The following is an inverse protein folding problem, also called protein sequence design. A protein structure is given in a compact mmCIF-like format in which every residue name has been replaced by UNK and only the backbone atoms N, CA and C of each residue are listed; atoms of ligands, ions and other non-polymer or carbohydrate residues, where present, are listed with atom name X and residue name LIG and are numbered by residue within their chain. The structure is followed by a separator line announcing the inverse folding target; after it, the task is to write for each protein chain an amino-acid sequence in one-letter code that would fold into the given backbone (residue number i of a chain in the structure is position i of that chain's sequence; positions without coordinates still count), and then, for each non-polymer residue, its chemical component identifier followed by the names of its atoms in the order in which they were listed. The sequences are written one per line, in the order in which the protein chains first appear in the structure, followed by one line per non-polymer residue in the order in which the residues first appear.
data_IF_436375658952
#
_entry.id   IF_436375658952
#
_cell.length_a   1.000
_cell.length_b   1.000
_cell.length_c   1.000
_cell.angle_alpha   90.00
_cell.angle_beta   90.00
_cell.angle_gamma   90.00
#
_symmetry.space_group_name_H-M   'P 1'
#
loop_
_entity.id
_entity.type
_entity.pdbx_description
1 polymer ?
2 polymer ?
3 non-polymer ?
4 water ?
#
# COMPACT_ATOMS: atom_id res chain seq x y z
N UNK A 1 6.76 -18.20 -18.97
CA UNK A 1 6.79 -17.56 -17.66
C UNK A 1 6.41 -18.54 -16.56
N UNK A 2 7.04 -18.39 -15.40
CA UNK A 2 6.81 -19.27 -14.25
C UNK A 2 5.97 -18.50 -13.24
N UNK A 3 4.72 -18.93 -13.07
CA UNK A 3 3.86 -18.35 -12.05
C UNK A 3 4.18 -18.98 -10.70
N UNK A 4 4.30 -18.13 -9.69
CA UNK A 4 4.49 -18.59 -8.32
C UNK A 4 3.24 -18.23 -7.52
N UNK A 5 2.54 -19.26 -7.04
CA UNK A 5 1.29 -19.10 -6.29
C UNK A 5 1.59 -19.21 -4.80
N UNK A 6 1.25 -18.15 -4.06
CA UNK A 6 1.53 -18.07 -2.64
C UNK A 6 0.23 -18.17 -1.84
N UNK A 7 0.26 -18.96 -0.77
CA UNK A 7 -0.92 -19.18 0.03
C UNK A 7 -0.56 -19.38 1.50
N UNK A 8 -1.36 -18.84 2.44
CA UNK A 8 -2.52 -18.00 2.11
C UNK A 8 -2.10 -16.57 1.81
N UNK A 9 -3.00 -15.77 1.22
CA UNK A 9 -2.69 -14.37 0.98
C UNK A 9 -2.56 -13.60 2.29
N UNK A 10 -3.18 -14.09 3.36
CA UNK A 10 -3.15 -13.41 4.65
C UNK A 10 -3.39 -14.44 5.73
N UNK A 11 -2.93 -14.14 6.93
CA UNK A 11 -3.17 -15.01 8.08
C UNK A 11 -2.96 -14.21 9.37
N UNK A 12 -3.70 -14.59 10.40
CA UNK A 12 -3.61 -13.99 11.72
C UNK A 12 -3.03 -15.01 12.69
N UNK A 13 -2.07 -14.57 13.51
CA UNK A 13 -1.43 -15.45 14.47
C UNK A 13 -0.99 -14.63 15.68
N UNK A 14 -0.55 -15.33 16.71
CA UNK A 14 -0.12 -14.70 17.96
C UNK A 14 1.37 -14.94 18.17
N UNK A 15 1.95 -14.15 19.07
CA UNK A 15 3.34 -14.33 19.44
C UNK A 15 3.54 -15.74 19.97
N UNK A 16 4.62 -16.39 19.54
CA UNK A 16 4.89 -17.76 19.91
C UNK A 16 4.26 -18.79 19.00
N UNK A 17 3.34 -18.39 18.14
CA UNK A 17 2.73 -19.32 17.19
C UNK A 17 3.74 -19.75 16.13
N UNK A 18 3.55 -20.96 15.63
CA UNK A 18 4.24 -21.44 14.44
C UNK A 18 3.46 -21.01 13.21
N UNK A 19 4.18 -20.62 12.15
CA UNK A 19 3.57 -20.10 10.93
C UNK A 19 4.18 -20.82 9.74
N UNK A 20 3.33 -21.27 8.82
CA UNK A 20 3.75 -21.96 7.62
C UNK A 20 3.20 -21.23 6.40
N UNK A 21 4.08 -20.89 5.46
CA UNK A 21 3.72 -20.20 4.23
C UNK A 21 4.17 -21.05 3.05
N UNK A 22 3.32 -21.13 2.02
CA UNK A 22 3.55 -22.02 0.89
C UNK A 22 3.70 -21.21 -0.39
N UNK A 23 4.66 -21.61 -1.22
CA UNK A 23 4.87 -21.04 -2.55
C UNK A 23 4.96 -22.19 -3.54
N UNK A 24 4.12 -22.15 -4.58
CA UNK A 24 4.06 -23.20 -5.57
C UNK A 24 4.43 -22.65 -6.95
N UNK A 25 5.36 -23.31 -7.61
CA UNK A 25 5.80 -22.92 -8.95
C UNK A 25 4.97 -23.63 -10.01
N UNK A 26 4.76 -22.93 -11.14
CA UNK A 26 4.02 -23.53 -12.24
C UNK A 26 4.82 -24.62 -12.95
N UNK A 27 6.14 -24.60 -12.84
CA UNK A 27 6.98 -25.68 -13.33
C UNK A 27 8.18 -25.81 -12.39
N UNK A 28 8.92 -26.91 -12.56
CA UNK A 28 10.03 -27.20 -11.65
C UNK A 28 11.11 -26.13 -11.77
N UNK A 29 11.49 -25.55 -10.63
CA UNK A 29 12.55 -24.55 -10.55
C UNK A 29 13.72 -25.03 -9.71
N UNK A 30 13.79 -26.33 -9.43
CA UNK A 30 14.88 -26.95 -8.66
C UNK A 30 14.87 -26.30 -7.27
N UNK A 31 15.99 -25.78 -6.78
CA UNK A 31 16.04 -25.11 -5.48
C UNK A 31 16.15 -23.60 -5.61
N UNK A 32 15.99 -23.06 -6.83
CA UNK A 32 16.17 -21.63 -7.08
C UNK A 32 14.93 -20.86 -6.65
N UNK A 33 14.75 -20.79 -5.33
CA UNK A 33 13.65 -20.02 -4.75
C UNK A 33 14.18 -19.24 -3.54
N UNK A 34 13.74 -17.99 -3.43
CA UNK A 34 14.16 -17.10 -2.37
C UNK A 34 12.94 -16.57 -1.63
N UNK A 35 13.13 -16.22 -0.37
CA UNK A 35 12.07 -15.67 0.48
C UNK A 35 12.49 -14.30 0.98
N UNK A 36 11.58 -13.33 0.89
CA UNK A 36 11.83 -11.97 1.34
C UNK A 36 10.75 -11.53 2.32
N UNK A 37 11.16 -10.70 3.26
CA UNK A 37 10.25 -10.04 4.19
C UNK A 37 10.15 -8.57 3.82
N UNK A 38 8.94 -8.01 3.91
CA UNK A 38 8.75 -6.60 3.66
C UNK A 38 7.75 -6.01 4.64
N UNK A 39 8.10 -4.88 5.22
CA UNK A 39 7.25 -4.12 6.11
C UNK A 39 6.83 -2.82 5.43
N UNK A 40 5.71 -2.22 5.85
CA UNK A 40 5.19 -1.04 5.14
C UNK A 40 6.22 0.08 5.04
N UNK A 41 6.37 0.61 3.83
CA UNK A 41 7.29 1.70 3.57
C UNK A 41 8.75 1.32 3.52
N UNK A 42 9.07 0.02 3.55
CA UNK A 42 10.44 -0.44 3.61
C UNK A 42 10.76 -1.32 2.41
N UNK A 43 12.06 -1.40 2.09
CA UNK A 43 12.51 -2.28 1.04
C UNK A 43 12.43 -3.73 1.49
N UNK A 44 12.29 -4.66 0.55
CA UNK A 44 12.32 -6.09 0.93
C UNK A 44 13.66 -6.46 1.53
N UNK A 45 13.63 -7.48 2.39
CA UNK A 45 14.81 -7.97 3.07
C UNK A 45 14.92 -9.48 2.83
N UNK A 46 16.08 -9.93 2.39
CA UNK A 46 16.27 -11.34 2.06
C UNK A 46 16.33 -12.17 3.34
N UNK A 47 15.52 -13.22 3.39
CA UNK A 47 15.51 -14.16 4.51
C UNK A 47 16.20 -15.47 4.17
N UNK A 48 15.78 -16.11 3.09
CA UNK A 48 16.27 -17.43 2.70
C UNK A 48 16.52 -17.43 1.20
N UNK A 49 17.65 -18.01 0.80
CA UNK A 49 17.96 -18.21 -0.61
C UNK A 49 18.21 -19.68 -0.87
N UNK A 50 18.06 -20.07 -2.14
CA UNK A 50 18.24 -21.46 -2.57
C UNK A 50 17.36 -22.40 -1.75
N UNK A 51 16.13 -21.95 -1.48
CA UNK A 51 15.08 -22.72 -0.82
C UNK A 51 15.31 -22.92 0.68
N UNK A 52 16.53 -23.21 1.10
CA UNK A 52 16.77 -23.59 2.49
C UNK A 52 17.93 -22.89 3.17
N UNK A 53 18.66 -22.00 2.48
CA UNK A 53 19.84 -21.38 3.04
C UNK A 53 19.48 -20.07 3.74
N UNK A 54 19.75 -20.00 5.03
CA UNK A 54 19.50 -18.79 5.81
C UNK A 54 20.47 -17.69 5.41
N UNK A 55 19.93 -16.52 5.10
CA UNK A 55 20.79 -15.36 4.90
C UNK A 55 21.47 -14.99 6.22
N UNK A 56 22.72 -14.55 6.13
CA UNK A 56 23.48 -14.22 7.33
C UNK A 56 22.77 -13.16 8.15
N UNK A 57 22.64 -13.40 9.45
CA UNK A 57 21.99 -12.48 10.35
C UNK A 57 20.51 -12.71 10.56
N UNK A 58 19.89 -13.56 9.75
CA UNK A 58 18.45 -13.83 9.90
C UNK A 58 18.25 -14.80 11.04
N UNK A 59 17.33 -14.54 11.97
CA UNK A 59 17.16 -15.42 13.12
C UNK A 59 16.80 -16.85 12.71
N UNK A 60 17.31 -17.81 13.49
CA UNK A 60 17.18 -19.22 13.13
C UNK A 60 15.75 -19.74 13.23
N UNK A 61 14.83 -18.98 13.82
CA UNK A 61 13.43 -19.40 13.82
C UNK A 61 12.84 -19.40 12.42
N UNK A 62 13.48 -18.73 11.46
CA UNK A 62 13.10 -18.81 10.06
C UNK A 62 13.77 -20.00 9.41
N UNK A 63 13.01 -20.78 8.65
CA UNK A 63 13.54 -21.93 7.94
C UNK A 63 12.78 -22.13 6.65
N UNK A 64 13.43 -22.73 5.68
CA UNK A 64 12.83 -22.96 4.38
C UNK A 64 13.10 -24.38 3.91
N UNK A 65 12.14 -24.94 3.18
CA UNK A 65 12.25 -26.30 2.69
C UNK A 65 11.57 -26.39 1.33
N UNK A 66 11.80 -27.50 0.65
CA UNK A 66 11.15 -27.78 -0.62
C UNK A 66 12.13 -27.78 -1.77
N UNK A 67 11.67 -28.36 -2.88
CA UNK A 67 12.42 -28.40 -4.13
C UNK A 67 11.46 -28.83 -5.24
N UNK A 68 11.72 -28.35 -6.45
CA UNK A 68 10.87 -28.65 -7.57
C UNK A 68 9.78 -27.62 -7.77
N UNK A 69 8.57 -27.92 -7.28
CA UNK A 69 7.44 -27.01 -7.39
C UNK A 69 6.86 -26.58 -6.06
N UNK A 70 7.17 -27.26 -4.96
CA UNK A 70 6.54 -27.01 -3.67
C UNK A 70 7.58 -26.48 -2.70
N UNK A 71 7.27 -25.35 -2.06
CA UNK A 71 8.20 -24.68 -1.16
C UNK A 71 7.46 -24.14 0.05
N UNK A 72 8.15 -24.15 1.19
CA UNK A 72 7.56 -23.77 2.46
C UNK A 72 8.51 -22.84 3.21
N UNK A 73 7.96 -21.75 3.75
CA UNK A 73 8.66 -20.90 4.70
C UNK A 73 8.01 -21.11 6.07
N UNK A 74 8.85 -21.35 7.08
CA UNK A 74 8.36 -21.64 8.42
C UNK A 74 9.00 -20.69 9.43
N UNK A 75 8.17 -20.06 10.25
CA UNK A 75 8.60 -19.35 11.44
C UNK A 75 8.19 -20.20 12.64
N UNK A 76 9.19 -20.72 13.37
CA UNK A 76 8.90 -21.75 14.38
C UNK A 76 8.11 -21.18 15.55
N UNK A 77 8.44 -19.96 15.99
CA UNK A 77 7.63 -19.28 17.00
C UNK A 77 7.64 -17.80 16.68
N UNK A 78 6.47 -17.27 16.31
CA UNK A 78 6.37 -15.89 15.82
C UNK A 78 6.78 -14.90 16.90
N UNK A 79 7.47 -13.85 16.48
CA UNK A 79 7.89 -12.75 17.35
C UNK A 79 7.21 -11.46 16.93
N UNK A 80 7.14 -10.47 17.83
CA UNK A 80 6.47 -9.20 17.48
C UNK A 80 7.01 -8.55 16.21
N UNK A 81 8.31 -8.63 15.96
CA UNK A 81 8.90 -8.03 14.78
C UNK A 81 8.68 -8.84 13.50
N UNK A 82 7.98 -9.97 13.59
CA UNK A 82 7.77 -10.82 12.43
C UNK A 82 6.46 -10.53 11.71
N UNK A 83 5.56 -9.76 12.32
CA UNK A 83 4.34 -9.37 11.62
C UNK A 83 4.70 -8.47 10.44
N UNK A 84 4.51 -8.99 9.24
CA UNK A 84 4.96 -8.34 8.02
C UNK A 84 4.36 -9.09 6.84
N UNK A 85 4.79 -8.73 5.64
CA UNK A 85 4.42 -9.42 4.42
C UNK A 85 5.62 -10.19 3.89
N UNK A 86 5.39 -11.41 3.42
CA UNK A 86 6.45 -12.29 2.97
C UNK A 86 6.24 -12.66 1.50
N UNK A 87 7.33 -12.62 0.73
CA UNK A 87 7.29 -12.90 -0.70
C UNK A 87 8.26 -14.02 -1.03
N UNK A 88 7.85 -14.89 -1.95
CA UNK A 88 8.74 -15.87 -2.56
C UNK A 88 9.11 -15.41 -3.96
N UNK A 89 10.28 -15.85 -4.43
CA UNK A 89 10.77 -15.44 -5.74
C UNK A 89 11.55 -16.59 -6.37
N UNK A 90 11.15 -16.98 -7.57
CA UNK A 90 11.93 -17.95 -8.33
C UNK A 90 13.08 -17.24 -9.03
N UNK A 91 14.26 -17.85 -8.97
CA UNK A 91 15.45 -17.31 -9.63
C UNK A 91 15.99 -18.31 -10.66
N UNK A 92 15.09 -19.08 -11.26
CA UNK A 92 15.46 -20.15 -12.18
C UNK A 92 15.66 -19.67 -13.61
N UNK A 93 14.76 -18.82 -14.12
CA UNK A 93 14.90 -18.31 -15.46
C UNK A 93 14.10 -17.02 -15.59
N UNK A 94 14.55 -16.15 -16.49
CA UNK A 94 13.87 -14.89 -16.75
C UNK A 94 12.63 -15.13 -17.60
N UNK A 95 11.55 -14.37 -17.37
CA UNK A 95 11.45 -13.28 -16.40
C UNK A 95 11.33 -13.76 -14.96
N UNK A 96 12.13 -13.18 -14.07
CA UNK A 96 12.01 -13.49 -12.66
C UNK A 96 10.64 -13.07 -12.15
N UNK A 97 10.03 -13.92 -11.34
CA UNK A 97 8.66 -13.71 -10.89
C UNK A 97 8.57 -13.91 -9.38
N UNK A 98 7.72 -13.10 -8.75
CA UNK A 98 7.45 -13.19 -7.33
C UNK A 98 6.10 -13.83 -7.08
N UNK A 99 5.92 -14.36 -5.88
CA UNK A 99 4.60 -14.72 -5.42
C UNK A 99 3.80 -13.49 -5.03
N UNK A 100 2.49 -13.69 -4.89
CA UNK A 100 1.61 -12.58 -4.56
C UNK A 100 1.76 -12.03 -3.16
N UNK A 101 2.53 -12.68 -2.32
CA UNK A 101 2.76 -12.18 -0.97
C UNK A 101 1.83 -12.82 0.05
N UNK A 102 2.31 -12.90 1.29
CA UNK A 102 1.54 -13.39 2.42
C UNK A 102 1.71 -12.41 3.57
N UNK A 103 0.59 -11.81 4.00
CA UNK A 103 0.62 -10.84 5.08
C UNK A 103 0.29 -11.55 6.39
N UNK A 104 1.24 -11.50 7.34
CA UNK A 104 1.07 -12.09 8.66
C UNK A 104 0.63 -10.99 9.61
N UNK A 105 -0.56 -11.14 10.19
CA UNK A 105 -1.17 -10.11 11.02
C UNK A 105 -1.44 -10.65 12.41
N UNK A 106 -1.80 -9.72 13.31
CA UNK A 106 -1.91 -10.03 14.74
C UNK A 106 -3.28 -10.61 15.03
N UNK A 107 -3.30 -11.63 15.87
CA UNK A 107 -4.54 -12.30 16.26
C UNK A 107 -5.14 -11.62 17.48
N UNK A 108 -6.46 -11.48 17.49
CA UNK A 108 -7.17 -10.90 18.62
C UNK A 108 -8.63 -11.34 18.64
N UNK A 109 -9.36 -10.97 19.69
CA UNK A 109 -10.76 -11.37 19.81
C UNK A 109 -11.66 -10.56 18.94
N UNK A 110 -12.77 -11.16 18.50
CA UNK A 110 -13.70 -10.45 17.63
C UNK A 110 -14.17 -9.15 18.31
N UNK A 111 -14.24 -8.08 17.52
CA UNK A 111 -14.78 -6.81 17.97
C UNK A 111 -15.64 -6.22 16.86
N UNK A 112 -16.89 -5.92 17.19
CA UNK A 112 -17.82 -5.39 16.20
C UNK A 112 -17.52 -3.92 15.91
N UNK A 113 -17.79 -3.47 14.69
CA UNK A 113 -17.49 -2.07 14.35
C UNK A 113 -18.57 -1.13 14.85
N UNK A 114 -18.14 0.02 15.36
CA UNK A 114 -19.01 1.16 15.57
C UNK A 114 -19.18 1.91 14.26
N UNK A 115 -20.42 2.07 13.81
CA UNK A 115 -20.73 2.56 12.47
C UNK A 115 -21.28 3.98 12.57
N UNK A 116 -20.76 4.87 11.72
CA UNK A 116 -21.25 6.23 11.60
C UNK A 116 -21.44 6.58 10.12
N UNK A 117 -22.41 7.44 9.85
CA UNK A 117 -22.67 7.93 8.51
C UNK A 117 -22.59 9.45 8.52
N UNK A 118 -22.05 10.02 7.45
CA UNK A 118 -21.83 11.46 7.34
C UNK A 118 -22.46 11.96 6.06
N UNK A 119 -23.42 12.89 6.12
CA UNK A 119 -23.95 13.49 4.89
C UNK A 119 -22.94 14.45 4.29
N UNK A 120 -23.10 14.81 3.03
CA UNK A 120 -22.22 15.83 2.45
C UNK A 120 -22.45 17.18 3.10
N UNK A 121 -21.39 17.98 3.15
CA UNK A 121 -21.49 19.33 3.67
C UNK A 121 -22.17 20.23 2.65
N UNK A 122 -22.81 21.29 3.15
CA UNK A 122 -23.33 22.31 2.25
C UNK A 122 -22.22 22.94 1.43
N UNK A 123 -21.04 23.10 2.04
CA UNK A 123 -19.88 23.65 1.35
C UNK A 123 -19.56 22.85 0.09
N UNK A 124 -19.54 21.52 0.19
CA UNK A 124 -19.21 20.70 -0.97
C UNK A 124 -20.32 20.74 -2.01
N UNK A 125 -21.58 20.82 -1.56
CA UNK A 125 -22.70 20.83 -2.50
C UNK A 125 -22.64 22.02 -3.44
N UNK A 126 -22.08 23.14 -2.99
CA UNK A 126 -21.89 24.29 -3.89
C UNK A 126 -20.88 23.97 -4.99
N UNK A 127 -20.06 22.93 -4.82
CA UNK A 127 -19.09 22.56 -5.86
C UNK A 127 -19.70 21.70 -6.95
N UNK A 128 -20.88 21.11 -6.71
CA UNK A 128 -21.53 20.26 -7.69
C UNK A 128 -21.37 18.78 -7.46
N UNK A 129 -20.78 18.37 -6.34
CA UNK A 129 -20.56 16.97 -6.01
C UNK A 129 -21.00 16.72 -4.58
N UNK A 130 -21.47 15.51 -4.31
CA UNK A 130 -21.88 15.10 -2.98
C UNK A 130 -21.13 13.83 -2.59
N UNK A 131 -20.41 13.88 -1.48
CA UNK A 131 -19.70 12.73 -0.93
C UNK A 131 -20.37 12.32 0.38
N UNK A 132 -20.75 11.05 0.46
CA UNK A 132 -21.33 10.46 1.67
C UNK A 132 -20.34 9.45 2.22
N UNK A 133 -20.06 9.54 3.52
CA UNK A 133 -19.00 8.76 4.15
C UNK A 133 -19.61 7.85 5.20
N UNK A 134 -19.20 6.58 5.19
CA UNK A 134 -19.57 5.61 6.21
C UNK A 134 -18.30 5.16 6.91
N UNK A 135 -18.25 5.31 8.22
CA UNK A 135 -17.08 4.98 9.02
C UNK A 135 -17.36 3.73 9.83
N UNK A 136 -16.53 2.71 9.66
CA UNK A 136 -16.52 1.49 10.47
C UNK A 136 -15.28 1.54 11.34
N UNK A 137 -15.46 1.61 12.65
CA UNK A 137 -14.37 1.97 13.56
C UNK A 137 -14.01 0.82 14.50
N UNK A 138 -12.71 0.58 14.61
CA UNK A 138 -12.11 -0.26 15.65
C UNK A 138 -12.79 -1.63 15.75
N UNK A 139 -12.63 -2.40 14.69
CA UNK A 139 -13.22 -3.73 14.59
C UNK A 139 -12.15 -4.77 14.28
N UNK A 140 -12.50 -6.03 14.53
CA UNK A 140 -11.68 -7.19 14.21
C UNK A 140 -12.62 -8.37 14.07
N UNK A 141 -12.41 -9.25 13.06
CA UNK A 141 -11.32 -9.22 12.07
C UNK A 141 -11.52 -8.18 10.97
N UNK A 142 -10.61 -8.18 9.99
CA UNK A 142 -10.59 -7.12 8.99
C UNK A 142 -11.74 -7.24 8.01
N UNK A 143 -12.16 -8.45 7.65
CA UNK A 143 -13.16 -8.63 6.62
C UNK A 143 -14.49 -8.01 7.05
N UNK A 144 -14.97 -7.07 6.24
CA UNK A 144 -16.27 -6.44 6.47
C UNK A 144 -16.87 -6.06 5.12
N UNK A 145 -18.20 -6.06 5.07
CA UNK A 145 -18.94 -5.77 3.85
C UNK A 145 -19.77 -4.51 4.06
N UNK A 146 -19.67 -3.57 3.13
CA UNK A 146 -20.39 -2.30 3.18
C UNK A 146 -21.29 -2.22 1.95
N UNK A 147 -22.57 -1.91 2.18
CA UNK A 147 -23.54 -1.78 1.11
C UNK A 147 -24.17 -0.39 1.19
N UNK A 148 -24.15 0.33 0.08
CA UNK A 148 -24.78 1.64 -0.03
C UNK A 148 -26.15 1.48 -0.69
N UNK A 149 -27.16 2.09 -0.08
CA UNK A 149 -28.51 2.09 -0.63
C UNK A 149 -29.05 3.51 -0.62
N UNK A 150 -29.51 3.96 -1.79
CA UNK A 150 -30.12 5.27 -1.95
C UNK A 150 -31.56 5.04 -2.40
N UNK A 151 -32.51 5.36 -1.52
CA UNK A 151 -33.92 5.06 -1.75
C UNK A 151 -34.12 3.59 -2.11
N UNK A 152 -33.35 2.73 -1.42
CA UNK A 152 -33.35 1.28 -1.55
C UNK A 152 -32.80 0.77 -2.87
N UNK A 153 -32.13 1.63 -3.64
CA UNK A 153 -31.38 1.18 -4.81
C UNK A 153 -29.95 0.89 -4.40
N UNK A 154 -29.51 -0.34 -4.60
CA UNK A 154 -28.13 -0.69 -4.28
C UNK A 154 -27.17 0.09 -5.16
N UNK A 155 -26.22 0.77 -4.53
CA UNK A 155 -25.21 1.53 -5.24
C UNK A 155 -24.04 0.62 -5.57
N UNK A 156 -23.61 0.63 -6.83
CA UNK A 156 -22.51 -0.21 -7.29
C UNK A 156 -21.63 0.58 -8.23
N UNK A 157 -20.33 0.59 -7.94
CA UNK A 157 -19.36 1.23 -8.81
C UNK A 157 -19.10 2.69 -8.53
N UNK A 158 -19.83 3.31 -7.61
CA UNK A 158 -19.63 4.73 -7.29
C UNK A 158 -19.16 4.93 -5.85
N UNK A 159 -18.50 3.93 -5.26
CA UNK A 159 -17.94 4.06 -3.93
C UNK A 159 -16.52 3.53 -3.92
N UNK A 160 -15.70 4.10 -3.04
CA UNK A 160 -14.35 3.62 -2.78
C UNK A 160 -14.16 3.51 -1.28
N UNK A 161 -13.31 2.57 -0.87
CA UNK A 161 -13.03 2.38 0.55
C UNK A 161 -11.54 2.13 0.75
N UNK A 162 -11.09 2.43 1.97
CA UNK A 162 -9.72 2.17 2.40
C UNK A 162 -9.74 1.76 3.85
N UNK A 163 -8.74 0.96 4.24
CA UNK A 163 -8.68 0.37 5.56
C UNK A 163 -7.33 0.74 6.20
N UNK A 164 -7.36 1.03 7.49
CA UNK A 164 -6.13 1.28 8.22
C UNK A 164 -5.40 -0.03 8.50
N UNK A 165 -4.13 0.09 8.88
CA UNK A 165 -3.42 -1.04 9.45
C UNK A 165 -3.86 -1.23 10.90
N UNK A 166 -3.54 -2.41 11.44
CA UNK A 166 -3.93 -2.72 12.81
C UNK A 166 -3.41 -1.66 13.78
N UNK A 167 -4.31 -1.16 14.62
CA UNK A 167 -3.91 -0.19 15.63
C UNK A 167 -2.85 -0.78 16.55
N UNK A 168 -1.89 0.04 16.94
CA UNK A 168 -0.75 -0.47 17.71
C UNK A 168 -1.18 -0.96 19.08
N UNK A 169 -2.17 -0.29 19.69
CA UNK A 169 -2.54 -0.59 21.07
C UNK A 169 -3.65 -1.62 21.21
N UNK A 170 -4.55 -1.73 20.23
CA UNK A 170 -5.65 -2.69 20.33
C UNK A 170 -5.78 -3.64 19.15
N UNK A 171 -4.95 -3.48 18.11
CA UNK A 171 -4.91 -4.37 16.94
C UNK A 171 -6.23 -4.36 16.16
N UNK A 172 -7.03 -3.32 16.30
CA UNK A 172 -8.26 -3.23 15.53
C UNK A 172 -8.01 -2.62 14.16
N UNK A 173 -9.01 -2.70 13.30
CA UNK A 173 -9.02 -2.01 12.02
C UNK A 173 -10.09 -0.93 12.02
N UNK A 174 -9.94 0.03 11.11
CA UNK A 174 -10.98 0.99 10.82
C UNK A 174 -11.12 1.13 9.31
N UNK A 175 -12.36 1.29 8.85
CA UNK A 175 -12.65 1.35 7.44
C UNK A 175 -13.54 2.55 7.15
N UNK A 176 -13.26 3.23 6.05
CA UNK A 176 -14.08 4.32 5.55
C UNK A 176 -14.53 3.98 4.14
N UNK A 177 -15.80 4.26 3.85
CA UNK A 177 -16.35 4.08 2.51
C UNK A 177 -16.98 5.39 2.07
N UNK A 178 -16.61 5.87 0.89
CA UNK A 178 -17.08 7.16 0.38
C UNK A 178 -17.94 6.92 -0.86
N UNK A 179 -19.20 7.31 -0.77
CA UNK A 179 -20.12 7.26 -1.90
C UNK A 179 -20.14 8.62 -2.57
N UNK A 180 -19.78 8.65 -3.86
CA UNK A 180 -19.66 9.90 -4.60
C UNK A 180 -20.82 10.00 -5.59
N UNK A 181 -21.60 11.07 -5.47
CA UNK A 181 -22.70 11.36 -6.38
C UNK A 181 -22.58 12.78 -6.88
N UNK A 182 -23.14 13.04 -8.05
CA UNK A 182 -23.33 14.41 -8.48
C UNK A 182 -24.35 15.09 -7.58
N UNK A 183 -24.30 16.43 -7.56
CA UNK A 183 -25.25 17.17 -6.73
C UNK A 183 -26.68 16.94 -7.19
N UNK A 184 -26.89 16.88 -8.51
CA UNK A 184 -28.23 16.66 -9.04
C UNK A 184 -28.80 15.32 -8.58
N UNK A 185 -27.99 14.26 -8.66
CA UNK A 185 -28.46 12.95 -8.22
C UNK A 185 -28.69 12.92 -6.72
N UNK A 186 -27.85 13.62 -5.96
CA UNK A 186 -28.04 13.66 -4.50
C UNK A 186 -29.33 14.38 -4.13
N UNK A 187 -29.64 15.48 -4.84
CA UNK A 187 -30.86 16.22 -4.53
C UNK A 187 -32.12 15.50 -4.98
N UNK A 188 -31.98 14.52 -5.88
CA UNK A 188 -33.13 13.78 -6.39
C UNK A 188 -33.64 12.72 -5.43
N UNK A 189 -32.92 12.45 -4.33
CA UNK A 189 -33.23 11.33 -3.47
C UNK A 189 -33.26 11.76 -2.01
N UNK A 190 -33.81 10.89 -1.17
CA UNK A 190 -34.10 11.20 0.21
C UNK A 190 -33.34 10.33 1.21
N UNK A 191 -33.47 9.01 1.11
CA UNK A 191 -32.94 8.09 2.11
C UNK A 191 -31.56 7.61 1.68
N UNK A 192 -30.56 7.83 2.53
CA UNK A 192 -29.19 7.40 2.28
C UNK A 192 -28.76 6.50 3.43
N UNK A 193 -28.43 5.24 3.11
CA UNK A 193 -28.20 4.23 4.12
C UNK A 193 -26.90 3.49 3.85
N UNK A 194 -26.18 3.18 4.93
CA UNK A 194 -24.97 2.36 4.89
C UNK A 194 -25.20 1.14 5.76
N UNK A 195 -25.20 -0.04 5.15
CA UNK A 195 -25.46 -1.30 5.84
C UNK A 195 -24.17 -2.09 5.95
N UNK A 196 -23.82 -2.50 7.18
CA UNK A 196 -22.54 -3.12 7.49
C UNK A 196 -22.77 -4.57 7.88
N UNK A 197 -21.98 -5.47 7.29
CA UNK A 197 -21.97 -6.88 7.67
C UNK A 197 -20.61 -7.20 8.31
N UNK A 198 -20.66 -7.85 9.46
CA UNK A 198 -19.45 -8.20 10.21
C UNK A 198 -19.79 -9.36 11.13
N UNK A 199 -18.78 -10.19 11.41
CA UNK A 199 -19.00 -11.34 12.29
C UNK A 199 -19.25 -10.92 13.73
N UNK A 200 -18.83 -9.71 14.11
CA UNK A 200 -19.13 -9.21 15.44
C UNK A 200 -20.58 -8.81 15.63
N UNK A 201 -21.33 -8.70 14.53
CA UNK A 201 -22.74 -8.33 14.56
C UNK A 201 -23.59 -9.54 14.25
N UNK A 202 -24.63 -9.77 15.06
CA UNK A 202 -25.52 -10.90 14.84
C UNK A 202 -26.42 -10.69 13.63
N UNK A 203 -26.55 -9.46 13.15
CA UNK A 203 -27.29 -9.14 11.93
C UNK A 203 -26.84 -7.78 11.45
N UNK A 204 -27.01 -7.49 10.16
CA UNK A 204 -26.41 -6.26 9.60
C UNK A 204 -26.89 -5.00 10.31
N UNK A 205 -25.95 -4.07 10.50
CA UNK A 205 -26.22 -2.80 11.15
C UNK A 205 -26.34 -1.73 10.07
N UNK A 206 -27.46 -1.01 10.07
CA UNK A 206 -27.69 0.07 9.11
C UNK A 206 -27.68 1.41 9.83
N UNK A 207 -26.89 2.35 9.30
CA UNK A 207 -26.94 3.74 9.70
C UNK A 207 -27.39 4.56 8.50
N UNK A 208 -28.31 5.50 8.73
CA UNK A 208 -28.91 6.21 7.62
C UNK A 208 -29.29 7.62 8.04
N UNK A 209 -29.62 8.43 7.04
CA UNK A 209 -30.13 9.78 7.26
C UNK A 209 -31.03 10.14 6.08
N UNK A 210 -31.90 11.11 6.29
CA UNK A 210 -32.75 11.58 5.22
C UNK A 210 -32.24 12.95 4.85
N UNK A 211 -32.05 13.20 3.58
CA UNK A 211 -31.55 14.48 3.13
C UNK A 211 -32.45 15.60 3.62
N UNK B 1 30.67 -0.30 4.69
CA UNK B 1 29.21 -0.29 4.79
C UNK B 1 28.58 -0.31 3.39
N UNK B 2 27.78 -1.33 3.13
CA UNK B 2 27.17 -1.52 1.82
C UNK B 2 25.99 -0.56 1.66
N UNK B 3 25.93 0.12 0.53
CA UNK B 3 24.90 1.12 0.28
C UNK B 3 24.42 1.04 -1.17
N UNK B 4 23.13 1.28 -1.36
CA UNK B 4 22.51 1.49 -2.67
C UNK B 4 21.61 2.70 -2.55
N UNK B 5 22.03 3.83 -3.12
CA UNK B 5 21.33 5.10 -2.98
C UNK B 5 20.61 5.41 -4.29
N UNK B 6 19.29 5.55 -4.23
CA UNK B 6 18.46 5.74 -5.41
C UNK B 6 18.02 7.20 -5.53
N UNK B 7 17.74 7.59 -6.77
CA UNK B 7 17.27 8.94 -7.08
C UNK B 7 16.67 8.94 -8.48
N UNK B 8 16.00 10.03 -8.81
CA UNK B 8 15.50 10.26 -10.16
C UNK B 8 14.01 10.09 -10.34
N UNK B 9 13.31 9.53 -9.36
CA UNK B 9 11.87 9.40 -9.46
C UNK B 9 11.17 10.74 -9.44
N UNK B 10 9.90 10.73 -9.85
CA UNK B 10 9.13 11.96 -9.84
C UNK B 10 7.76 11.74 -10.43
N UNK B 11 7.04 12.85 -10.58
CA UNK B 11 5.70 12.87 -11.15
C UNK B 11 5.79 13.37 -12.57
N UNK B 12 5.33 12.56 -13.53
CA UNK B 12 5.37 12.92 -14.95
C UNK B 12 4.07 12.50 -15.61
N UNK B 13 3.84 13.05 -16.81
CA UNK B 13 2.70 12.80 -17.67
C UNK B 13 2.97 11.58 -18.54
N UNK B 14 1.92 10.89 -19.00
CA UNK B 14 2.12 9.73 -19.88
C UNK B 14 2.84 10.14 -21.16
N UNK B 15 3.76 9.30 -21.60
CA UNK B 15 4.52 9.57 -22.80
C UNK B 15 5.84 10.25 -22.52
N UNK B 16 5.99 10.78 -21.31
CA UNK B 16 7.23 11.43 -20.94
C UNK B 16 8.29 10.44 -20.47
N UNK B 17 9.47 10.95 -20.14
CA UNK B 17 10.57 10.12 -19.73
C UNK B 17 11.16 10.45 -18.37
N UNK B 18 11.71 9.43 -17.72
CA UNK B 18 12.42 9.58 -16.46
C UNK B 18 13.66 8.72 -16.52
N UNK B 19 14.67 9.09 -15.73
CA UNK B 19 15.89 8.30 -15.61
C UNK B 19 16.19 8.10 -14.13
N UNK B 20 16.20 6.85 -13.69
CA UNK B 20 16.51 6.51 -12.32
C UNK B 20 17.98 6.18 -12.17
N UNK B 21 18.54 6.53 -11.02
CA UNK B 21 19.92 6.23 -10.68
C UNK B 21 19.97 5.40 -9.41
N UNK B 22 20.98 4.54 -9.32
CA UNK B 22 21.20 3.71 -8.14
C UNK B 22 22.70 3.67 -7.91
N UNK B 23 23.19 4.53 -7.01
CA UNK B 23 24.62 4.69 -6.77
C UNK B 23 25.05 3.74 -5.65
N UNK B 24 26.01 2.86 -5.96
CA UNK B 24 26.47 1.84 -5.03
C UNK B 24 27.77 2.26 -4.36
N UNK B 25 27.96 1.79 -3.14
CA UNK B 25 29.20 2.00 -2.40
C UNK B 25 29.38 0.86 -1.41
N UNK B 26 30.63 0.61 -1.05
CA UNK B 26 30.93 -0.37 -0.02
C UNK B 26 31.06 -1.80 -0.50
N UNK B 27 31.13 -2.05 -1.80
CA UNK B 27 31.37 -3.39 -2.31
C UNK B 27 31.86 -3.27 -3.76
N UNK B 28 32.27 -4.42 -4.31
CA UNK B 28 32.77 -4.49 -5.68
C UNK B 28 31.57 -4.47 -6.63
N UNK B 29 31.17 -3.26 -7.03
CA UNK B 29 29.99 -3.09 -7.86
C UNK B 29 30.10 -3.85 -9.17
N UNK B 30 31.25 -3.75 -9.83
CA UNK B 30 31.46 -4.37 -11.14
C UNK B 30 31.52 -5.88 -11.09
N UNK B 31 31.35 -6.50 -9.92
CA UNK B 31 31.31 -7.96 -9.82
C UNK B 31 29.92 -8.48 -9.50
N UNK B 32 28.91 -7.61 -9.53
CA UNK B 32 27.54 -7.99 -9.19
C UNK B 32 26.62 -7.69 -10.36
N UNK B 33 25.68 -8.60 -10.62
CA UNK B 33 24.51 -8.25 -11.40
C UNK B 33 23.60 -7.33 -10.61
N UNK B 34 22.82 -6.53 -11.33
CA UNK B 34 21.95 -5.55 -10.69
C UNK B 34 20.54 -5.66 -11.28
N UNK B 35 19.54 -5.57 -10.40
CA UNK B 35 18.14 -5.66 -10.77
C UNK B 35 17.44 -4.34 -10.55
N UNK B 36 16.36 -4.12 -11.31
CA UNK B 36 15.34 -3.14 -10.98
C UNK B 36 14.05 -3.91 -10.67
N UNK B 37 13.44 -3.59 -9.53
CA UNK B 37 12.20 -4.21 -9.09
C UNK B 37 11.26 -3.11 -8.63
N UNK B 38 9.99 -3.21 -9.01
CA UNK B 38 9.04 -2.16 -8.71
C UNK B 38 7.85 -2.70 -7.93
N UNK B 39 7.17 -1.80 -7.22
CA UNK B 39 6.00 -2.13 -6.41
C UNK B 39 4.97 -1.02 -6.58
N UNK B 40 3.91 -1.30 -7.34
CA UNK B 40 2.82 -0.36 -7.48
C UNK B 40 2.08 -0.21 -6.13
N UNK B 41 1.34 0.89 -5.96
CA UNK B 41 0.67 1.12 -4.67
C UNK B 41 -0.25 -0.04 -4.27
N UNK B 42 -0.01 -0.57 -3.08
CA UNK B 42 -0.79 -1.66 -2.54
C UNK B 42 -0.69 -2.98 -3.26
N UNK B 43 0.29 -3.12 -4.14
CA UNK B 43 0.45 -4.35 -4.86
C UNK B 43 1.72 -5.06 -4.45
N UNK B 44 2.05 -6.13 -5.17
CA UNK B 44 3.22 -6.91 -4.88
C UNK B 44 4.46 -6.50 -5.62
N UNK B 45 5.49 -7.32 -5.54
CA UNK B 45 6.73 -7.03 -6.20
C UNK B 45 6.74 -7.59 -7.61
N UNK B 46 7.19 -6.78 -8.54
CA UNK B 46 7.30 -7.15 -9.95
C UNK B 46 8.72 -6.88 -10.41
N UNK B 47 9.38 -7.91 -10.94
CA UNK B 47 10.70 -7.76 -11.50
C UNK B 47 10.64 -6.95 -12.79
N UNK B 48 11.58 -6.03 -12.95
CA UNK B 48 11.61 -5.13 -14.10
C UNK B 48 12.72 -5.53 -15.08
N UNK B 49 13.96 -5.57 -14.61
CA UNK B 49 15.09 -5.83 -15.50
C UNK B 49 16.30 -6.25 -14.69
N UNK B 50 17.27 -6.84 -15.40
CA UNK B 50 18.55 -7.23 -14.82
C UNK B 50 19.65 -6.88 -15.82
N UNK B 51 20.83 -6.56 -15.30
CA UNK B 51 22.01 -6.32 -16.12
C UNK B 51 23.19 -7.07 -15.51
N UNK B 52 23.98 -7.71 -16.37
CA UNK B 52 25.12 -8.49 -15.92
C UNK B 52 26.20 -7.59 -15.34
N UNK B 53 27.12 -8.21 -14.60
CA UNK B 53 28.16 -7.44 -13.91
C UNK B 53 28.99 -6.61 -14.87
N UNK B 54 29.27 -7.14 -16.06
CA UNK B 54 30.08 -6.45 -17.05
C UNK B 54 29.25 -5.63 -18.04
N UNK B 55 27.93 -5.53 -17.83
CA UNK B 55 27.08 -4.71 -18.65
C UNK B 55 26.71 -5.28 -20.00
N UNK B 56 27.12 -6.52 -20.31
CA UNK B 56 26.84 -7.09 -21.62
C UNK B 56 25.38 -7.57 -21.71
N UNK B 57 25.03 -8.60 -20.95
CA UNK B 57 23.72 -9.21 -21.05
C UNK B 57 22.69 -8.43 -20.24
N UNK B 58 21.55 -8.13 -20.86
CA UNK B 58 20.43 -7.47 -20.20
C UNK B 58 19.15 -8.23 -20.51
N UNK B 59 18.23 -8.20 -19.56
CA UNK B 59 16.93 -8.85 -19.72
C UNK B 59 15.86 -7.97 -19.11
N UNK B 60 14.65 -8.04 -19.68
CA UNK B 60 13.56 -7.15 -19.29
C UNK B 60 12.26 -7.95 -19.16
N UNK B 61 11.37 -7.47 -18.31
CA UNK B 61 10.01 -7.97 -18.32
C UNK B 61 9.29 -7.47 -19.57
N UNK B 62 8.27 -8.23 -19.98
CA UNK B 62 7.66 -8.00 -21.29
C UNK B 62 7.06 -6.61 -21.41
N UNK B 63 6.45 -6.11 -20.34
CA UNK B 63 5.68 -4.88 -20.40
C UNK B 63 6.53 -3.63 -20.56
N UNK B 64 7.85 -3.73 -20.39
CA UNK B 64 8.74 -2.58 -20.52
C UNK B 64 9.68 -2.69 -21.70
N UNK B 65 9.58 -3.76 -22.49
CA UNK B 65 10.47 -3.94 -23.63
C UNK B 65 10.32 -2.79 -24.62
N UNK B 66 11.45 -2.32 -25.13
CA UNK B 66 11.48 -1.21 -26.06
C UNK B 66 11.19 0.14 -25.45
N UNK B 67 10.80 0.21 -24.18
CA UNK B 67 10.54 1.46 -23.48
C UNK B 67 11.60 1.77 -22.44
N UNK B 68 11.95 0.78 -21.62
CA UNK B 68 12.94 0.94 -20.56
C UNK B 68 14.28 0.37 -21.01
N UNK B 69 15.36 1.00 -20.56
CA UNK B 69 16.72 0.55 -20.86
C UNK B 69 17.52 0.53 -19.58
N UNK B 70 18.03 -0.64 -19.21
CA UNK B 70 18.91 -0.78 -18.05
C UNK B 70 20.34 -0.63 -18.51
N UNK B 71 21.14 0.08 -17.73
CA UNK B 71 22.54 0.31 -18.06
C UNK B 71 23.30 0.57 -16.76
N UNK B 72 24.63 0.53 -16.87
CA UNK B 72 25.49 0.75 -15.71
C UNK B 72 26.78 1.42 -16.14
N UNK B 73 27.30 2.26 -15.25
CA UNK B 73 28.61 2.89 -15.41
C UNK B 73 29.48 2.37 -14.27
N UNK B 74 30.30 1.37 -14.55
CA UNK B 74 31.10 0.76 -13.49
C UNK B 74 32.18 1.70 -12.97
N UNK B 75 32.61 2.68 -13.77
CA UNK B 75 33.57 3.66 -13.28
C UNK B 75 32.95 4.58 -12.24
N UNK B 76 31.63 4.77 -12.29
CA UNK B 76 30.91 5.56 -11.30
C UNK B 76 30.17 4.72 -10.29
N UNK B 77 30.25 3.38 -10.40
CA UNK B 77 29.54 2.47 -9.50
C UNK B 77 28.05 2.79 -9.44
N UNK B 78 27.45 3.05 -10.60
CA UNK B 78 26.06 3.49 -10.65
C UNK B 78 25.28 2.67 -11.67
N UNK B 79 24.04 2.32 -11.29
CA UNK B 79 23.10 1.63 -12.15
C UNK B 79 22.00 2.59 -12.56
N UNK B 80 21.55 2.50 -13.81
CA UNK B 80 20.54 3.40 -14.34
C UNK B 80 19.36 2.62 -14.90
N UNK B 81 18.22 3.31 -14.97
CA UNK B 81 17.04 2.83 -15.68
C UNK B 81 16.46 4.00 -16.46
N UNK B 82 16.66 3.99 -17.77
CA UNK B 82 16.02 4.98 -18.64
C UNK B 82 14.59 4.53 -18.92
N UNK B 83 13.63 5.33 -18.47
CA UNK B 83 12.21 5.01 -18.59
C UNK B 83 11.56 5.95 -19.59
N UNK B 84 11.35 5.48 -20.81
CA UNK B 84 10.72 6.25 -21.86
C UNK B 84 9.29 5.76 -22.09
N UNK B 85 8.51 6.61 -22.77
CA UNK B 85 7.13 6.29 -23.16
C UNK B 85 6.33 5.77 -21.96
N UNK B 86 6.33 6.56 -20.89
CA UNK B 86 5.79 6.09 -19.62
C UNK B 86 4.27 5.99 -19.67
N UNK B 87 3.74 5.01 -18.96
CA UNK B 87 2.30 4.76 -18.85
C UNK B 87 1.86 4.85 -17.40
N UNK B 88 0.56 5.03 -17.21
CA UNK B 88 0.02 5.13 -15.86
C UNK B 88 0.31 3.87 -15.04
N UNK B 89 0.32 2.71 -15.69
CA UNK B 89 0.62 1.45 -15.01
C UNK B 89 2.07 1.35 -14.57
N UNK B 90 2.96 2.20 -15.07
CA UNK B 90 4.34 2.24 -14.60
C UNK B 90 4.47 2.90 -13.23
N UNK B 91 3.38 3.45 -12.69
CA UNK B 91 3.41 4.09 -11.38
C UNK B 91 3.75 3.05 -10.31
N UNK B 92 4.86 3.29 -9.61
CA UNK B 92 5.33 2.35 -8.60
C UNK B 92 6.50 2.96 -7.85
N UNK B 93 6.85 2.33 -6.73
CA UNK B 93 8.15 2.53 -6.11
C UNK B 93 9.13 1.58 -6.80
N UNK B 94 10.28 2.11 -7.21
CA UNK B 94 11.27 1.33 -7.95
C UNK B 94 12.48 1.08 -7.06
N UNK B 95 12.81 -0.20 -6.88
CA UNK B 95 13.96 -0.62 -6.10
C UNK B 95 15.06 -1.14 -7.01
N UNK B 96 16.30 -0.88 -6.62
CA UNK B 96 17.45 -1.56 -7.19
C UNK B 96 17.98 -2.56 -6.18
N UNK B 97 18.61 -3.62 -6.68
CA UNK B 97 19.15 -4.66 -5.82
C UNK B 97 20.29 -5.37 -6.53
N UNK B 98 21.28 -5.78 -5.76
CA UNK B 98 22.43 -6.49 -6.29
C UNK B 98 22.19 -8.00 -6.25
N UNK B 99 22.84 -8.71 -7.17
CA UNK B 99 22.68 -10.16 -7.31
C UNK B 99 24.04 -10.72 -7.71
N UNK B 100 24.67 -11.46 -6.80
CA UNK B 100 25.99 -12.03 -7.08
C UNK B 100 25.96 -13.00 -8.25
N UNK B 101 24.81 -13.58 -8.57
CA UNK B 101 24.70 -14.53 -9.64
C UNK B 101 25.23 -15.90 -9.27
N UNK B 102 25.00 -16.86 -10.15
CA UNK B 102 25.41 -18.24 -9.94
C UNK B 102 25.82 -18.83 -11.28
N UNK B 103 26.89 -19.62 -11.28
CA UNK B 103 27.34 -20.31 -12.47
C UNK B 103 28.35 -19.52 -13.28
N UNK B 104 28.99 -20.24 -14.21
CA UNK B 104 29.88 -19.59 -15.16
C UNK B 104 29.11 -18.60 -16.03
N UNK B 105 27.88 -18.94 -16.39
CA UNK B 105 27.03 -18.00 -17.13
C UNK B 105 26.59 -16.84 -16.26
N UNK B 106 26.57 -17.03 -14.95
CA UNK B 106 26.28 -15.97 -13.97
C UNK B 106 24.84 -15.48 -14.10
N UNK B 107 23.90 -16.42 -14.11
CA UNK B 107 22.49 -16.09 -14.07
C UNK B 107 22.07 -15.68 -12.67
N UNK B 108 20.87 -15.09 -12.54
CA UNK B 108 20.45 -14.57 -11.23
C UNK B 108 20.41 -15.67 -10.17
N UNK B 109 20.73 -15.27 -8.94
CA UNK B 109 20.78 -16.20 -7.81
C UNK B 109 19.89 -15.71 -6.68
N UNK B 110 20.23 -14.58 -6.08
CA UNK B 110 19.39 -13.97 -5.05
C UNK B 110 19.78 -12.51 -4.88
N UNK B 111 18.85 -11.73 -4.33
CA UNK B 111 19.01 -10.29 -4.14
C UNK B 111 19.15 -10.02 -2.64
N UNK B 112 20.39 -9.80 -2.20
CA UNK B 112 20.66 -9.69 -0.77
C UNK B 112 20.75 -8.25 -0.26
N UNK B 113 21.01 -7.28 -1.14
CA UNK B 113 21.10 -5.88 -0.74
C UNK B 113 20.19 -5.05 -1.65
N UNK B 114 19.40 -4.17 -1.03
CA UNK B 114 18.38 -3.40 -1.74
C UNK B 114 18.55 -1.92 -1.45
N UNK B 115 18.25 -1.10 -2.46
CA UNK B 115 18.03 0.31 -2.21
C UNK B 115 16.70 0.53 -1.51
N UNK B 116 16.51 1.75 -1.01
CA UNK B 116 15.29 2.08 -0.28
C UNK B 116 14.14 2.49 -1.18
N UNK B 117 14.38 2.62 -2.48
CA UNK B 117 13.30 2.88 -3.41
C UNK B 117 13.19 4.34 -3.80
N UNK B 118 12.69 4.58 -5.01
CA UNK B 118 12.37 5.91 -5.49
C UNK B 118 11.02 5.84 -6.18
N UNK B 119 10.22 6.89 -5.99
CA UNK B 119 8.80 6.85 -6.37
C UNK B 119 8.59 7.47 -7.74
N UNK B 120 7.91 6.72 -8.61
CA UNK B 120 7.55 7.18 -9.95
C UNK B 120 6.04 7.23 -10.03
N UNK B 121 5.49 8.40 -10.36
CA UNK B 121 4.06 8.58 -10.53
C UNK B 121 3.80 9.10 -11.94
N UNK B 122 3.07 8.31 -12.74
CA UNK B 122 2.74 8.68 -14.11
C UNK B 122 1.25 9.00 -14.15
N UNK B 123 0.92 10.24 -14.47
CA UNK B 123 -0.46 10.69 -14.48
C UNK B 123 -0.60 11.93 -15.35
N UNK B 124 -1.73 12.04 -16.03
CA UNK B 124 -2.05 13.23 -16.81
C UNK B 124 -2.67 14.33 -15.97
N UNK B 125 -2.91 14.08 -14.67
CA UNK B 125 -3.41 15.11 -13.79
C UNK B 125 -2.31 16.14 -13.49
N UNK B 126 -2.75 17.33 -13.12
CA UNK B 126 -1.83 18.41 -12.77
C UNK B 126 -1.94 18.72 -11.28
N UNK B 127 -0.94 19.44 -10.77
CA UNK B 127 -0.87 19.75 -9.35
C UNK B 127 -2.10 20.52 -8.90
N UNK B 128 -2.69 20.10 -7.79
CA UNK B 128 -3.90 20.73 -7.29
C UNK B 128 -4.00 20.52 -5.79
N UNK B 129 -4.26 21.59 -5.05
CA UNK B 129 -4.47 21.50 -3.63
C UNK B 129 -5.85 20.95 -3.31
N UNK B 130 -6.02 20.40 -2.12
CA UNK B 130 -7.28 19.75 -1.78
C UNK B 130 -8.33 20.72 -1.25
N UNK B 131 -9.58 20.29 -1.37
CA UNK B 131 -10.68 20.90 -0.63
C UNK B 131 -10.93 20.09 0.63
N UNK B 132 -11.10 20.78 1.75
CA UNK B 132 -11.27 20.14 3.05
C UNK B 132 -12.71 20.38 3.49
N UNK B 133 -13.48 19.30 3.54
CA UNK B 133 -14.88 19.36 3.96
C UNK B 133 -15.06 18.66 5.30
N UNK B 134 -15.97 19.16 6.14
CA UNK B 134 -16.16 18.55 7.46
C UNK B 134 -17.00 17.28 7.40
N UNK B 135 -16.71 16.41 8.34
CA UNK B 135 -17.47 15.20 8.54
C UNK B 135 -18.04 15.47 9.91
N UNK B 136 -19.11 16.24 9.94
CA UNK B 136 -19.76 16.66 11.17
C UNK B 136 -20.44 15.60 12.00
N UNK B 137 -20.26 15.67 13.32
CA UNK B 137 -20.84 14.73 14.27
C UNK B 137 -22.30 15.06 14.48
N UNK B 138 -23.11 14.09 14.85
CA UNK B 138 -24.52 14.35 15.06
C UNK B 138 -25.05 13.64 16.28
N UNK B 139 -26.23 14.05 16.72
CA UNK B 139 -27.00 13.53 17.86
C UNK B 139 -26.30 12.61 18.87
N UNK B 146 -19.88 8.59 22.95
CA UNK B 146 -18.83 8.46 21.96
C UNK B 146 -19.33 8.84 20.57
N UNK B 147 -18.81 9.95 20.04
CA UNK B 147 -19.22 10.50 18.77
C UNK B 147 -18.02 10.61 17.84
N UNK B 148 -18.28 10.47 16.54
CA UNK B 148 -17.24 10.48 15.52
C UNK B 148 -17.37 11.73 14.67
N UNK B 149 -16.23 12.34 14.34
CA UNK B 149 -16.16 13.46 13.42
C UNK B 149 -14.86 13.33 12.63
N UNK B 150 -14.71 14.19 11.63
CA UNK B 150 -13.49 14.14 10.84
C UNK B 150 -13.50 15.16 9.71
N UNK B 151 -12.54 14.96 8.79
CA UNK B 151 -12.34 15.85 7.66
C UNK B 151 -12.18 15.02 6.39
N UNK B 152 -12.80 15.49 5.30
CA UNK B 152 -12.68 14.86 4.00
C UNK B 152 -11.75 15.72 3.14
N UNK B 153 -10.57 15.19 2.84
CA UNK B 153 -9.54 15.90 2.08
C UNK B 153 -9.64 15.39 0.65
N UNK B 154 -10.34 16.14 -0.20
CA UNK B 154 -10.77 15.64 -1.50
C UNK B 154 -10.09 16.39 -2.65
N UNK B 155 -9.80 15.67 -3.72
CA UNK B 155 -9.39 16.22 -5.01
C UNK B 155 -8.06 16.95 -4.96
N UNK B 156 -6.99 16.24 -4.61
CA UNK B 156 -5.65 16.80 -4.64
C UNK B 156 -4.74 15.92 -5.48
N UNK B 157 -3.63 16.52 -5.94
CA UNK B 157 -2.62 15.82 -6.70
C UNK B 157 -1.34 16.64 -6.65
N UNK B 158 -0.17 16.02 -6.46
CA UNK B 158 -0.04 14.58 -6.19
C UNK B 158 -0.05 14.28 -4.70
N UNK B 159 0.19 13.03 -4.34
CA UNK B 159 0.46 12.70 -2.95
C UNK B 159 1.78 13.35 -2.52
N UNK B 160 1.97 13.58 -1.21
CA UNK B 160 1.06 13.29 -0.10
C UNK B 160 0.43 14.54 0.51
N UNK B 161 -0.59 14.33 1.33
CA UNK B 161 -1.09 15.34 2.25
C UNK B 161 -0.80 14.84 3.66
N UNK B 162 -0.66 15.77 4.60
CA UNK B 162 -0.53 15.46 6.01
C UNK B 162 -1.73 16.03 6.75
N UNK B 163 -2.23 15.27 7.73
CA UNK B 163 -3.36 15.68 8.55
C UNK B 163 -3.00 15.48 10.01
N UNK B 164 -3.06 16.56 10.78
CA UNK B 164 -3.01 16.52 12.23
C UNK B 164 -4.30 17.15 12.78
N UNK B 165 -4.53 16.95 14.07
CA UNK B 165 -5.74 17.46 14.72
C UNK B 165 -5.36 18.38 15.86
N UNK B 166 -5.91 19.59 15.85
CA UNK B 166 -5.67 20.60 16.87
C UNK B 166 -4.17 20.86 17.05
N UNK B 167 -3.50 21.08 15.91
CA UNK B 167 -2.08 21.42 15.86
C UNK B 167 -1.21 20.37 16.55
N UNK B 168 -1.58 19.09 16.39
CA UNK B 168 -0.83 18.00 16.98
C UNK B 168 -1.22 17.67 18.41
N UNK B 169 -2.09 18.47 19.04
CA UNK B 169 -2.41 18.28 20.45
C UNK B 169 -3.43 17.16 20.67
N UNK B 170 -4.11 16.71 19.63
CA UNK B 170 -5.12 15.65 19.74
C UNK B 170 -4.68 14.49 18.85
N UNK B 171 -4.32 13.37 19.49
CA UNK B 171 -3.80 12.21 18.77
C UNK B 171 -4.60 10.94 18.99
N UNK B 172 -5.08 10.69 20.21
CA UNK B 172 -5.77 9.45 20.50
C UNK B 172 -7.18 9.47 19.95
N UNK B 173 -7.63 8.33 19.41
CA UNK B 173 -8.89 8.24 18.72
C UNK B 173 -8.83 8.64 17.26
N UNK B 174 -7.69 9.08 16.77
CA UNK B 174 -7.56 9.59 15.41
C UNK B 174 -7.25 8.44 14.46
N UNK B 175 -7.98 8.36 13.37
CA UNK B 175 -7.70 7.44 12.27
C UNK B 175 -7.60 8.25 10.99
N UNK B 176 -6.43 8.25 10.37
CA UNK B 176 -6.21 8.90 9.07
C UNK B 176 -6.02 7.81 8.04
N UNK B 177 -6.99 7.67 7.14
CA UNK B 177 -7.06 6.54 6.23
C UNK B 177 -6.08 6.70 5.06
N UNK B 178 -5.71 5.60 4.42
CA UNK B 178 -4.89 5.69 3.21
C UNK B 178 -5.65 6.39 2.10
N UNK B 179 -4.90 7.10 1.26
CA UNK B 179 -5.51 7.81 0.14
C UNK B 179 -6.05 6.83 -0.89
N UNK B 180 -7.11 7.24 -1.57
CA UNK B 180 -7.63 6.50 -2.71
C UNK B 180 -7.44 7.36 -3.96
N UNK B 181 -7.24 6.70 -5.09
CA UNK B 181 -7.12 7.38 -6.37
C UNK B 181 -8.47 7.33 -7.08
N UNK B 182 -9.08 8.49 -7.26
CA UNK B 182 -10.38 8.54 -7.91
C UNK B 182 -10.22 8.41 -9.42
N UNK B 183 -11.35 8.11 -10.09
CA UNK B 183 -11.34 7.96 -11.54
C UNK B 183 -10.95 9.25 -12.26
N UNK B 184 -11.05 10.40 -11.58
CA UNK B 184 -10.63 11.67 -12.15
C UNK B 184 -9.12 11.82 -12.21
N UNK B 185 -8.37 10.92 -11.57
CA UNK B 185 -6.93 11.08 -11.44
C UNK B 185 -6.50 11.86 -10.22
N UNK B 186 -7.43 12.35 -9.42
CA UNK B 186 -7.13 13.07 -8.20
C UNK B 186 -7.29 12.15 -7.00
N UNK B 187 -6.49 12.40 -5.98
CA UNK B 187 -6.54 11.61 -4.75
C UNK B 187 -7.55 12.19 -3.77
N UNK B 188 -7.94 11.36 -2.81
CA UNK B 188 -8.82 11.77 -1.74
C UNK B 188 -8.56 10.89 -0.53
N UNK B 189 -8.58 11.50 0.66
CA UNK B 189 -8.49 10.72 1.89
C UNK B 189 -9.36 11.36 2.96
N UNK B 190 -9.64 10.58 3.98
CA UNK B 190 -10.45 11.01 5.12
C UNK B 190 -9.66 10.78 6.40
N UNK B 191 -9.83 11.69 7.35
CA UNK B 191 -9.26 11.56 8.69
C UNK B 191 -10.37 11.76 9.70
N UNK B 192 -10.53 10.80 10.62
CA UNK B 192 -11.61 10.84 11.59
C UNK B 192 -11.04 10.68 12.99
N UNK B 193 -11.80 11.13 13.98
CA UNK B 193 -11.46 11.00 15.38
C UNK B 193 -12.75 10.81 16.17
N UNK B 194 -12.72 9.91 17.15
CA UNK B 194 -13.85 9.69 18.05
C UNK B 194 -13.60 10.43 19.37
N UNK B 195 -14.67 11.04 19.85
CA UNK B 195 -14.63 11.77 21.10
C UNK B 195 -15.89 11.46 21.88
N UNK B 196 -15.86 11.68 23.20
CA UNK B 196 -17.04 11.45 24.02
C UNK B 196 -18.15 12.42 23.59
N UNK B 197 -19.38 11.96 23.63
CA UNK B 197 -20.53 12.78 23.20
C UNK B 197 -20.68 14.07 23.99
N UNK B 198 -20.41 14.01 25.28
CA UNK B 198 -20.48 15.14 26.19
C UNK B 198 -19.53 16.27 25.82
N UNK B 199 -18.35 15.88 25.34
CA UNK B 199 -17.29 16.80 24.97
C UNK B 199 -17.61 17.79 23.85
N UNK B 200 -18.50 17.41 22.96
CA UNK B 200 -18.80 18.21 21.78
C UNK B 200 -19.25 19.62 22.02
N UNK B 201 -20.06 19.85 23.03
CA UNK B 201 -20.55 21.20 23.25
C UNK B 201 -19.48 22.24 23.48
N UNK B 202 -18.47 21.92 24.29
CA UNK B 202 -17.42 22.89 24.54
C UNK B 202 -16.11 22.72 23.77
N UNK B 203 -15.68 21.46 23.61
CA UNK B 203 -14.41 21.17 22.96
C UNK B 203 -14.31 21.60 21.50
N UNK B 204 -13.18 22.19 21.13
CA UNK B 204 -12.95 22.66 19.78
C UNK B 204 -12.16 21.62 19.00
N UNK B 205 -12.44 21.51 17.70
CA UNK B 205 -11.80 20.48 16.89
C UNK B 205 -11.46 21.08 15.54
N UNK B 206 -10.18 21.04 15.18
CA UNK B 206 -9.68 21.56 13.91
C UNK B 206 -8.74 20.52 13.31
N UNK B 207 -8.92 20.23 12.02
CA UNK B 207 -8.01 19.37 11.29
C UNK B 207 -7.03 20.24 10.50
N UNK B 208 -5.74 19.98 10.67
CA UNK B 208 -4.68 20.77 10.05
C UNK B 208 -4.17 20.01 8.83
N UNK B 209 -4.48 20.54 7.65
CA UNK B 209 -4.21 19.86 6.38
C UNK B 209 -3.11 20.64 5.65
N UNK B 210 -2.09 19.91 5.21
CA UNK B 210 -0.96 20.50 4.49
C UNK B 210 -0.68 19.67 3.25
N UNK B 211 -0.77 20.30 2.08
CA UNK B 211 -0.43 19.69 0.80
C UNK B 211 0.76 20.46 0.24
N UNK B 212 1.96 20.02 0.61
CA UNK B 212 3.18 20.73 0.23
C UNK B 212 3.36 20.90 -1.27
N UNK B 213 3.07 19.90 -2.13
CA UNK B 213 3.28 20.12 -3.59
C UNK B 213 2.52 21.30 -4.17
N UNK B 214 1.41 21.72 -3.55
CA UNK B 214 0.65 22.87 -4.04
C UNK B 214 0.76 24.08 -3.12
N UNK B 215 1.52 23.99 -2.03
CA UNK B 215 1.59 25.04 -1.02
C UNK B 215 0.21 25.40 -0.51
N UNK B 216 -0.62 24.38 -0.29
CA UNK B 216 -1.95 24.54 0.28
C UNK B 216 -1.91 24.11 1.73
N UNK B 217 -2.27 25.03 2.62
CA UNK B 217 -2.40 24.75 4.04
C UNK B 217 -3.76 25.24 4.51
N UNK B 218 -4.57 24.33 5.05
CA UNK B 218 -5.94 24.63 5.42
C UNK B 218 -6.18 24.14 6.85
N UNK B 219 -6.67 25.04 7.70
CA UNK B 219 -7.17 24.69 9.02
C UNK B 219 -8.70 24.71 8.98
N UNK B 220 -9.32 23.56 9.14
CA UNK B 220 -10.77 23.43 9.04
C UNK B 220 -11.34 23.01 10.38
N UNK B 221 -12.21 23.84 10.93
CA UNK B 221 -12.91 23.52 12.17
C UNK B 221 -14.16 22.71 11.87
N UNK B 222 -14.39 21.67 12.66
CA UNK B 222 -15.51 20.76 12.48
C UNK B 222 -16.47 20.93 13.65
N UNK B 223 -17.69 21.37 13.36
CA UNK B 223 -18.71 21.63 14.35
C UNK B 223 -19.95 20.77 14.08
N UNK B 224 -20.78 20.51 15.09
CA UNK B 224 -22.11 19.98 14.82
C UNK B 224 -22.89 20.95 13.94
N UNK B 225 -23.68 20.40 13.02
CA UNK B 225 -24.40 21.21 12.05
C UNK B 225 -25.60 21.91 12.70
X LIG C 1 30.31 -8.33 -0.27
X LIG C 1 29.28 -7.48 0.25
X LIG C 1 30.38 -8.23 -1.69
X LIG C 1 31.57 -7.93 0.26
X LIG C 1 30.00 -9.67 0.11
#
# INVERSE_FOLDING_TARGET
DIQMTQSPSSLSASVGDRVTITCRASQSISSYLNWYQQKPGKAPKLLIYAASSLQSGVPSRFSGSGSGTDFTLTISSLQPEDFATYYCQQSYSTPLTFGGGTKVEIKRTVAAPSVFIFPPSDEQLKSGTASVVCLLNNFYPREAKVQWKVDNALQSGNSQESVTEQDSKDSTYSLSSTLTLSKADYEKHKVYACEVTHQGLSSPVTKSFNRGEC
QVQLVESGGGVVQPGRSLRLSCAASGFAFSSYGMHWVRQAPGKGLEWVAVIWFDGTKKYYTDSVKGRFTISRDNSKNTLYLQMNTLRAEDTAVYYCARDRGIGARRGPYYMDVWGKGTTVTVSSASTKGPSVFPLAPSSKSTSGGTAALGCLVKDYFPEPVTVSWNSGALTSGVHTFPAVLQSSGLYSLSSVVTVPSSSLGTQTYICNVNHKPSNTKVDKRVEPKSC
SO4 S O1 O2 O3 O4
#
